data_IF_030735044641
#
_entry.id   IF_030735044641
#
_cell.length_a   1.000
_cell.length_b   1.000
_cell.length_c   1.000
_cell.angle_alpha   90.00
_cell.angle_beta   90.00
_cell.angle_gamma   90.00
#
_symmetry.space_group_name_H-M   'P 1'
#
loop_
_entity.id
_entity.type
_entity.pdbx_description
1 polymer ?
#
# COMPACT_ATOMS: atom_id res chain seq x y z
N UNK A 1 -0.58 -5.03 11.33
CA UNK A 1 -0.75 -4.41 9.89
C UNK A 1 0.00 -5.31 8.61
N UNK A 2 -0.80 -5.78 7.94
CA UNK A 2 -0.31 -6.22 7.23
C UNK A 2 0.19 -5.50 5.51
N UNK A 3 1.73 -4.86 5.57
CA UNK A 3 1.97 -4.48 4.55
C UNK A 3 1.76 -5.23 2.95
N UNK A 4 1.48 -4.89 1.73
CA UNK A 4 1.80 -4.89 0.63
C UNK A 4 2.02 -4.96 -0.51
N UNK A 5 2.20 -5.38 -1.74
CA UNK A 5 3.35 -5.23 -2.60
C UNK A 5 2.82 -3.50 -3.12
N UNK A 6 3.91 -2.53 -3.18
CA UNK A 6 3.56 -1.30 -4.19
C UNK A 6 2.71 -1.67 -5.75
N UNK A 7 2.14 -1.00 -6.10
CA UNK A 7 1.31 -0.66 -7.40
C UNK A 7 1.60 -0.12 -7.79
N UNK A 8 2.15 1.24 -7.55
CA UNK A 8 2.56 2.22 -8.66
C UNK A 8 3.94 2.99 -8.18
N UNK A 9 4.49 3.21 -9.04
CA UNK A 9 5.70 4.65 -8.64
C UNK A 9 5.40 5.61 -7.99
N UNK A 10 5.93 6.23 -6.78
CA UNK A 10 5.90 6.80 -5.90
C UNK A 10 5.46 6.61 -4.74
N UNK A 11 4.82 5.37 -4.46
CA UNK A 11 3.90 5.27 -3.22
C UNK A 11 5.18 5.00 -2.01
N UNK A 12 4.15 4.91 -0.89
CA UNK A 12 5.00 4.16 0.06
C UNK A 12 4.10 3.77 0.84
N UNK A 13 4.24 2.75 2.23
CA UNK A 13 3.55 1.83 3.37
C UNK A 13 3.30 1.17 2.54
N UNK A 14 3.99 0.29 1.78
CA UNK A 14 4.21 -0.63 0.95
C UNK A 14 5.31 -1.21 0.80
N UNK A 15 5.53 -2.94 0.30
CA UNK A 15 6.78 -3.77 0.18
C UNK A 15 6.80 -3.70 -0.93
N UNK A 16 8.11 -3.04 -1.03
CA UNK A 16 8.78 -2.19 -2.47
C UNK A 16 10.62 -3.39 -2.38
N UNK A 17 11.30 -3.22 -2.20
CA UNK A 17 12.58 -3.89 -1.87
C UNK A 17 12.61 -5.19 -1.71
N UNK A 18 11.72 -6.29 -2.61
CA UNK A 18 11.12 -7.46 -1.92
C UNK A 18 10.64 -7.38 -0.42
N UNK A 19 10.62 -7.88 0.54
CA UNK A 19 9.02 -8.18 1.40
C UNK A 19 9.48 -6.95 2.98
N UNK A 20 10.30 -5.83 2.09
CA UNK A 20 10.84 -4.20 2.99
C UNK A 20 9.69 -3.27 2.59
N UNK A 21 9.28 -3.19 3.76
CA UNK A 21 7.99 -1.94 3.90
C UNK A 21 8.95 -0.60 3.68
N UNK A 22 8.33 0.42 2.72
CA UNK A 22 9.40 1.33 1.87
C UNK A 22 8.33 2.12 2.96
N UNK A 23 8.82 3.19 4.05
CA UNK A 23 8.08 3.47 5.08
C UNK A 23 7.56 5.19 5.04
N UNK A 24 7.07 5.91 5.42
CA UNK A 24 7.19 7.57 5.35
C UNK A 24 8.71 8.39 4.99
N UNK A 25 8.68 9.14 4.43
CA UNK A 25 9.77 10.10 3.87
C UNK A 25 10.57 9.80 3.18
N UNK A 26 9.96 8.55 2.79
CA UNK A 26 10.21 7.72 1.16
C UNK A 26 9.26 7.66 0.10
N UNK A 27 9.90 6.97 -0.79
CA UNK A 27 9.01 6.43 -2.10
C UNK A 27 9.74 4.98 -2.93
N UNK A 28 8.65 4.43 -3.08
CA UNK A 28 8.91 3.40 -4.31
C UNK A 28 8.90 3.30 -5.90
N UNK A 29 10.13 3.22 -6.40
CA UNK A 29 10.28 3.63 -7.59
C UNK A 29 10.09 1.81 -8.24
N UNK A 30 8.93 1.77 -9.32
CA UNK A 30 8.88 0.07 -9.91
C UNK A 30 9.33 0.39 -10.62
N UNK A 31 10.81 -0.90 -10.49
CA UNK A 31 11.30 -1.52 -11.74
C UNK A 31 10.18 -1.68 -13.20
N UNK A 32 11.37 -1.13 -13.88
CA UNK A 32 10.58 -1.88 -15.78
C UNK A 32 11.51 -2.61 -16.29
N UNK A 33 10.85 -3.91 -16.74
CA UNK A 33 11.38 -4.49 -17.81
C UNK A 33 12.99 -5.43 -17.06
N UNK A 34 12.14 -5.71 -16.01
CA UNK A 34 13.33 -7.02 -14.92
C UNK A 34 13.72 -6.26 -14.05
N UNK A 35 13.46 -5.25 -13.97
CA UNK A 35 14.74 -4.10 -12.69
C UNK A 35 13.93 -4.22 -11.89
N UNK A 36 14.89 -4.20 -10.55
CA UNK A 36 14.32 -4.27 -8.91
C UNK A 36 13.40 -3.22 -8.45
N UNK A 37 12.23 -2.90 -8.11
CA UNK A 37 12.28 -1.65 -7.14
C UNK A 37 12.62 -1.17 -6.38
N UNK A 38 12.90 0.16 -6.07
CA UNK A 38 13.78 0.53 -5.36
C UNK A 38 13.14 1.83 -4.25
N UNK A 39 13.50 1.58 -2.92
CA UNK A 39 13.09 2.91 -1.58
C UNK A 39 13.64 3.61 -1.88
N UNK A 40 13.63 4.53 -2.14
CA UNK A 40 14.41 6.16 -2.24
C UNK A 40 13.86 7.69 -1.25
N UNK A 41 14.57 8.07 -0.73
CA UNK A 41 13.95 9.27 0.05
C UNK A 41 13.75 9.85 -0.67
N UNK A 42 12.33 10.93 -0.40
CA UNK A 42 11.52 11.57 -1.09
C UNK A 42 10.08 11.30 -0.38
N UNK A 43 9.34 12.41 -0.75
CA UNK A 43 7.54 12.37 -0.81
C UNK A 43 6.91 11.40 -1.56
N UNK A 44 6.58 10.31 -0.43
CA UNK A 44 5.67 9.26 -1.31
C UNK A 44 4.36 9.03 -0.99
N UNK A 45 3.81 8.94 -1.47
CA UNK A 45 2.01 8.75 -1.54
C UNK A 45 1.29 7.07 -0.87
N UNK A 46 0.92 7.29 0.39
CA UNK A 46 0.33 6.19 1.38
C UNK A 46 -0.22 5.38 0.23
N UNK A 47 -0.08 3.85 0.36
CA UNK A 47 -0.47 2.85 -1.00
C UNK A 47 -2.27 2.55 -0.46
N UNK A 48 -2.71 3.06 -1.10
CA UNK A 48 -4.47 3.11 -0.63
C UNK A 48 -4.56 1.56 0.04
N UNK A 49 -5.75 2.00 1.07
CA UNK A 49 -6.16 0.06 1.71
C UNK A 49 -6.87 -0.42 0.82
N UNK A 50 -7.07 -1.81 0.52
CA UNK A 50 -7.99 -2.22 -0.58
C UNK A 50 -9.06 -2.55 0.79
N UNK A 51 -9.72 -1.77 -0.08
CA UNK A 51 -11.42 -1.93 0.55
C UNK A 51 -12.13 -3.15 0.16
N UNK A 52 -12.05 -4.14 1.25
CA UNK A 52 -12.87 -4.70 1.41
C UNK A 52 -14.56 -4.46 1.84
N UNK A 53 -14.69 -3.74 1.58
CA UNK A 53 -15.99 -3.11 2.10
C UNK A 53 -17.46 -3.55 1.53
N UNK A 54 -16.93 -4.78 0.71
CA UNK A 54 -18.24 -5.50 0.02
C UNK A 54 -18.50 -7.06 0.06
N UNK A 55 -18.11 -7.50 1.04
CA UNK A 55 -18.60 -8.82 1.68
C UNK A 55 -19.02 -9.12 3.01
N UNK A 56 -19.54 -7.88 3.57
CA UNK A 56 -20.49 -7.94 4.73
C UNK A 56 -22.02 -8.25 4.33
N UNK A 57 -23.14 -8.46 4.95
CA UNK A 57 -24.62 -8.34 4.81
C UNK A 57 -24.15 -6.87 5.86
N UNK A 58 -25.57 -6.11 5.59
CA UNK A 58 -26.00 -4.89 6.49
C UNK A 58 -26.44 -5.35 8.02
N UNK A 59 -25.65 -4.99 8.41
CA UNK A 59 -26.30 -5.30 9.87
C UNK A 59 -27.62 -4.58 10.23
N UNK A 60 -28.20 -4.71 10.71
CA UNK A 60 -29.39 -4.37 11.63
C UNK A 60 -28.92 -2.85 12.17
N UNK A 61 -30.01 -1.88 11.84
CA UNK A 61 -29.72 -0.40 12.56
C UNK A 61 -29.70 -0.84 13.72
N UNK A 62 -30.46 -1.45 14.43
CA UNK A 62 -30.45 -1.25 16.25
C UNK A 62 -28.61 -1.78 16.36
N UNK A 63 -27.76 -1.95 15.20
CA UNK A 63 -26.57 -2.32 15.89
C UNK A 63 -25.25 -1.13 15.38
N UNK A 64 -25.91 -0.05 14.88
CA UNK A 64 -25.27 1.19 14.55
C UNK A 64 -25.37 2.21 15.21
N UNK A 65 -25.34 2.05 16.53
CA UNK A 65 -25.77 3.03 17.66
C UNK A 65 -24.66 4.42 17.29
#
# INVERSE_FOLDING_TARGET
VVYTDCTESGQNLCLCEGSNVCGQGNKCILGSDGEKNQCVTGEGTPKPQSHNDGDFEEIPEEYLQ
#
